data_IF_525015843706
#
_entry.id   IF_525015843706
#
_cell.length_a   1.000
_cell.length_b   1.000
_cell.length_c   1.000
_cell.angle_alpha   90.00
_cell.angle_beta   90.00
_cell.angle_gamma   90.00
#
_symmetry.space_group_name_H-M   'P 1'
#
loop_
_entity.id
_entity.type
_entity.pdbx_description
1 polymer ?
2 water ?
#
# COMPACT_ATOMS: atom_id res chain seq x y z
N UNK A 3 3.81 10.51 37.74
CA UNK A 3 2.36 10.38 37.83
C UNK A 3 1.70 10.10 36.47
N UNK A 4 1.40 8.84 36.15
CA UNK A 4 1.06 8.44 34.80
C UNK A 4 -0.01 7.42 34.88
N UNK A 5 -0.98 7.52 34.01
CA UNK A 5 -2.08 6.57 33.98
C UNK A 5 -1.66 5.39 33.12
N UNK A 6 -1.91 4.19 33.61
CA UNK A 6 -1.70 2.96 32.83
C UNK A 6 -2.99 2.22 32.66
N UNK A 7 -3.09 1.52 31.53
CA UNK A 7 -4.24 0.76 31.11
C UNK A 7 -3.85 -0.71 30.94
N UNK A 8 -4.69 -1.58 31.44
CA UNK A 8 -4.43 -3.02 31.36
C UNK A 8 -4.98 -3.60 30.08
N UNK A 9 -4.23 -4.49 29.45
CA UNK A 9 -4.72 -5.24 28.31
C UNK A 9 -4.33 -6.70 28.51
N UNK A 10 -5.27 -7.61 28.25
CA UNK A 10 -4.93 -9.01 28.36
C UNK A 10 -4.05 -9.45 27.21
N UNK A 11 -3.29 -10.53 27.46
CA UNK A 11 -2.33 -11.00 26.46
C UNK A 11 -3.00 -11.41 25.16
N UNK A 12 -4.16 -12.08 25.22
CA UNK A 12 -4.80 -12.54 23.99
C UNK A 12 -5.21 -11.35 23.11
N UNK A 13 -5.79 -10.31 23.71
CA UNK A 13 -6.19 -9.16 22.92
C UNK A 13 -4.99 -8.43 22.31
N UNK A 14 -3.91 -8.32 23.06
CA UNK A 14 -2.71 -7.69 22.55
C UNK A 14 -2.17 -8.49 21.36
N UNK A 15 -2.03 -9.82 21.52
CA UNK A 15 -1.63 -10.67 20.41
C UNK A 15 -2.55 -10.53 19.20
N UNK A 16 -3.87 -10.50 19.43
CA UNK A 16 -4.80 -10.36 18.30
C UNK A 16 -4.62 -9.03 17.60
N UNK A 17 -4.41 -7.93 18.35
CA UNK A 17 -4.18 -6.62 17.70
C UNK A 17 -2.90 -6.68 16.87
N UNK A 18 -1.85 -7.31 17.37
CA UNK A 18 -0.62 -7.45 16.55
C UNK A 18 -0.92 -8.13 15.19
N UNK A 19 -1.70 -9.23 15.23
CA UNK A 19 -2.00 -9.95 13.99
C UNK A 19 -2.97 -9.17 13.13
N UNK A 20 -3.92 -8.44 13.75
CA UNK A 20 -4.90 -7.67 12.97
C UNK A 20 -4.18 -6.66 12.10
N UNK A 21 -3.05 -6.13 12.56
CA UNK A 21 -2.38 -5.09 11.77
C UNK A 21 -1.97 -5.57 10.39
N UNK A 22 -1.80 -6.87 10.19
CA UNK A 22 -1.39 -7.34 8.89
C UNK A 22 -2.29 -8.37 8.22
N UNK A 23 -3.47 -8.74 8.79
CA UNK A 23 -4.21 -9.83 8.19
C UNK A 23 -4.68 -9.46 6.79
N UNK A 24 -4.51 -10.39 5.88
CA UNK A 24 -4.73 -10.12 4.46
C UNK A 24 -6.20 -10.16 4.05
N UNK A 25 -7.07 -10.66 4.92
CA UNK A 25 -8.46 -10.79 4.61
C UNK A 25 -9.23 -9.47 4.78
N UNK A 26 -8.59 -8.43 5.36
CA UNK A 26 -9.19 -7.13 5.60
C UNK A 26 -8.38 -6.12 4.79
N UNK A 27 -9.07 -5.13 4.21
CA UNK A 27 -8.32 -4.04 3.58
C UNK A 27 -7.50 -3.29 4.64
N UNK A 28 -6.47 -2.54 4.22
CA UNK A 28 -5.73 -1.74 5.20
C UNK A 28 -6.64 -0.78 5.99
N UNK A 29 -7.61 -0.14 5.37
CA UNK A 29 -8.48 0.72 6.10
C UNK A 29 -9.32 -0.07 7.12
N UNK A 30 -9.78 -1.22 6.72
CA UNK A 30 -10.49 -2.10 7.67
C UNK A 30 -9.59 -2.53 8.82
N UNK A 31 -8.38 -2.87 8.59
CA UNK A 31 -7.48 -3.20 9.69
C UNK A 31 -7.32 -2.01 10.63
N UNK A 32 -7.18 -0.80 10.07
CA UNK A 32 -7.03 0.40 10.89
C UNK A 32 -8.32 0.70 11.64
N UNK A 33 -9.48 0.43 11.04
CA UNK A 33 -10.72 0.64 11.78
C UNK A 33 -10.81 -0.33 12.95
N UNK A 34 -10.49 -1.61 12.73
CA UNK A 34 -10.57 -2.57 13.83
C UNK A 34 -9.54 -2.28 14.91
N UNK A 35 -8.34 -1.83 14.52
CA UNK A 35 -7.36 -1.40 15.53
C UNK A 35 -7.91 -0.20 16.32
N UNK A 36 -8.50 0.77 15.63
CA UNK A 36 -9.06 1.93 16.32
C UNK A 36 -10.14 1.49 17.31
N UNK A 37 -11.00 0.56 16.91
CA UNK A 37 -12.04 0.10 17.84
C UNK A 37 -11.44 -0.52 19.09
N UNK A 38 -10.35 -1.28 18.92
CA UNK A 38 -9.65 -1.84 20.09
C UNK A 38 -9.02 -0.77 20.97
N UNK A 39 -8.38 0.23 20.35
CA UNK A 39 -7.76 1.32 21.12
C UNK A 39 -8.83 2.06 21.89
N UNK A 40 -9.98 2.31 21.27
CA UNK A 40 -11.01 3.02 22.04
C UNK A 40 -11.46 2.20 23.24
N UNK A 41 -11.63 0.89 23.07
CA UNK A 41 -12.05 0.08 24.21
C UNK A 41 -10.99 0.00 25.30
N UNK A 42 -9.70 0.23 24.99
CA UNK A 42 -8.73 0.38 26.06
C UNK A 42 -8.92 1.70 26.78
N UNK A 43 -9.06 2.79 26.01
CA UNK A 43 -9.27 4.13 26.57
C UNK A 43 -10.59 4.21 27.36
N UNK A 44 -11.68 3.66 26.77
CA UNK A 44 -13.05 3.82 27.29
C UNK A 44 -13.74 2.46 27.13
N UNK A 45 -13.64 1.57 28.13
CA UNK A 45 -14.24 0.23 27.99
C UNK A 45 -15.75 0.32 27.77
N UNK A 46 -16.27 -0.66 26.99
CA UNK A 46 -17.68 -0.70 26.58
C UNK A 46 -18.30 -2.10 26.63
N UNK A 47 -17.79 -2.99 27.45
CA UNK A 47 -18.22 -4.43 27.37
C UNK A 47 -17.84 -5.05 26.03
N UNK A 48 -16.69 -4.63 25.50
CA UNK A 48 -16.10 -5.23 24.29
C UNK A 48 -16.97 -4.99 23.07
N UNK A 49 -17.67 -3.89 23.03
CA UNK A 49 -18.45 -3.57 21.84
C UNK A 49 -17.54 -3.13 20.71
N UNK A 50 -17.84 -3.61 19.51
CA UNK A 50 -17.16 -3.15 18.32
C UNK A 50 -18.18 -2.74 17.29
N UNK A 51 -17.82 -1.83 16.37
CA UNK A 51 -18.83 -1.32 15.43
C UNK A 51 -19.48 -2.41 14.56
N UNK A 52 -18.72 -3.42 14.15
CA UNK A 52 -19.30 -4.39 13.23
C UNK A 52 -20.21 -5.41 13.91
N UNK A 53 -20.31 -5.38 15.24
CA UNK A 53 -21.04 -6.42 15.95
C UNK A 53 -22.55 -6.32 15.71
N UNK A 54 -23.14 -7.47 15.54
CA UNK A 54 -24.60 -7.57 15.54
C UNK A 54 -25.13 -8.13 16.87
N UNK A 55 -24.59 -7.69 18.00
CA UNK A 55 -24.97 -8.14 19.36
C UNK A 55 -24.41 -7.11 20.30
N UNK B 1 -16.15 -3.39 -31.34
CA UNK B 1 -15.48 -2.61 -32.37
C UNK B 1 -14.21 -3.28 -32.87
N UNK B 2 -13.95 -3.12 -34.18
CA UNK B 2 -12.69 -3.56 -34.78
C UNK B 2 -11.55 -2.57 -34.56
N UNK B 3 -11.71 -1.54 -33.73
CA UNK B 3 -10.77 -0.42 -33.72
C UNK B 3 -10.35 -0.08 -32.30
N UNK B 4 -9.08 0.28 -32.14
CA UNK B 4 -8.60 0.72 -30.81
C UNK B 4 -7.43 1.69 -30.96
N UNK B 5 -7.33 2.69 -30.09
CA UNK B 5 -6.17 3.59 -30.10
C UNK B 5 -5.02 3.00 -29.30
N UNK B 6 -3.81 3.18 -29.80
CA UNK B 6 -2.60 2.70 -29.11
C UNK B 6 -1.61 3.81 -28.93
N UNK B 7 -0.85 3.69 -27.84
CA UNK B 7 0.21 4.65 -27.55
C UNK B 7 1.49 3.87 -27.49
N UNK B 8 2.60 4.55 -27.76
CA UNK B 8 3.91 3.93 -27.76
C UNK B 8 4.63 4.29 -26.47
N UNK B 9 5.33 3.32 -25.89
CA UNK B 9 6.22 3.53 -24.73
C UNK B 9 7.58 3.00 -25.13
N UNK B 10 8.62 3.83 -25.03
CA UNK B 10 9.98 3.34 -25.29
C UNK B 10 10.43 2.43 -24.13
N UNK B 11 11.42 1.56 -24.42
CA UNK B 11 11.86 0.61 -23.39
C UNK B 11 12.43 1.33 -22.18
N UNK B 12 13.17 2.44 -22.38
CA UNK B 12 13.73 3.15 -21.23
C UNK B 12 12.64 3.71 -20.34
N UNK B 13 11.51 4.18 -20.93
CA UNK B 13 10.44 4.70 -20.09
C UNK B 13 9.69 3.60 -19.35
N UNK B 14 9.43 2.46 -20.02
CA UNK B 14 8.79 1.34 -19.36
C UNK B 14 9.63 0.87 -18.19
N UNK B 15 10.95 0.75 -18.41
CA UNK B 15 11.81 0.29 -17.32
C UNK B 15 11.90 1.32 -16.21
N UNK B 16 11.93 2.59 -16.56
CA UNK B 16 11.95 3.66 -15.54
C UNK B 16 10.72 3.59 -14.67
N UNK B 17 9.54 3.43 -15.29
CA UNK B 17 8.31 3.32 -14.48
C UNK B 17 8.30 2.10 -13.57
N UNK B 18 8.80 0.98 -14.08
CA UNK B 18 8.91 -0.22 -13.21
C UNK B 18 9.82 0.07 -12.02
N UNK B 19 10.96 0.76 -12.26
CA UNK B 19 11.87 1.07 -11.15
C UNK B 19 11.22 2.02 -10.17
N UNK B 20 10.49 3.03 -10.66
CA UNK B 20 9.87 4.05 -9.79
C UNK B 20 8.98 3.35 -8.77
N UNK B 21 8.32 2.26 -9.14
CA UNK B 21 7.34 1.67 -8.22
C UNK B 21 7.98 1.26 -6.89
N UNK B 22 9.29 0.92 -6.91
CA UNK B 22 9.94 0.50 -5.66
C UNK B 22 11.11 1.38 -5.22
N UNK B 23 11.17 2.64 -5.65
CA UNK B 23 12.24 3.53 -5.21
C UNK B 23 11.99 3.91 -3.73
N UNK B 24 12.88 3.49 -2.86
CA UNK B 24 12.49 3.59 -1.45
C UNK B 24 12.67 4.99 -0.88
N UNK B 25 13.39 5.86 -1.58
CA UNK B 25 13.57 7.21 -1.09
C UNK B 25 12.37 8.10 -1.35
N UNK B 26 11.36 7.60 -2.07
CA UNK B 26 10.14 8.36 -2.31
C UNK B 26 8.99 7.73 -1.54
N UNK B 27 8.10 8.58 -1.06
CA UNK B 27 6.86 8.00 -0.46
C UNK B 27 6.06 7.32 -1.55
N UNK B 28 5.14 6.42 -1.20
CA UNK B 28 4.32 5.82 -2.28
C UNK B 28 3.49 6.83 -3.02
N UNK B 29 3.01 7.86 -2.37
CA UNK B 29 2.27 8.84 -3.15
C UNK B 29 3.20 9.64 -4.06
N UNK B 30 4.46 9.88 -3.66
CA UNK B 30 5.39 10.55 -4.58
C UNK B 30 5.68 9.65 -5.80
N UNK B 31 5.80 8.34 -5.55
CA UNK B 31 5.98 7.42 -6.68
C UNK B 31 4.79 7.45 -7.64
N UNK B 32 3.57 7.47 -7.11
CA UNK B 32 2.38 7.53 -7.95
C UNK B 32 2.35 8.83 -8.73
N UNK B 33 2.73 9.94 -8.12
CA UNK B 33 2.75 11.22 -8.85
C UNK B 33 3.73 11.19 -10.02
N UNK B 34 4.92 10.54 -9.86
CA UNK B 34 5.86 10.45 -10.97
C UNK B 34 5.32 9.49 -12.02
N UNK B 35 4.69 8.38 -11.61
CA UNK B 35 4.08 7.47 -12.58
C UNK B 35 3.00 8.20 -13.38
N UNK B 36 2.11 8.92 -12.69
CA UNK B 36 1.05 9.64 -13.43
C UNK B 36 1.66 10.64 -14.40
N UNK B 37 2.74 11.31 -14.00
CA UNK B 37 3.39 12.24 -14.91
C UNK B 37 3.88 11.55 -16.19
N UNK B 38 4.45 10.33 -16.04
CA UNK B 38 4.91 9.61 -17.20
C UNK B 38 3.74 9.17 -18.07
N UNK B 39 2.67 8.68 -17.45
CA UNK B 39 1.54 8.20 -18.22
C UNK B 39 0.93 9.36 -18.98
N UNK B 40 0.82 10.55 -18.34
CA UNK B 40 0.30 11.70 -19.07
C UNK B 40 1.19 12.07 -20.25
N UNK B 41 2.52 11.96 -20.09
CA UNK B 41 3.41 12.29 -21.17
C UNK B 41 3.25 11.30 -22.31
N UNK B 42 2.97 10.03 -21.98
CA UNK B 42 2.66 9.05 -23.03
C UNK B 42 1.40 9.46 -23.77
N UNK B 43 0.40 9.94 -23.01
CA UNK B 43 -0.89 10.26 -23.61
C UNK B 43 -0.80 11.53 -24.47
N UNK B 44 0.02 12.52 -24.05
CA UNK B 44 0.28 13.75 -24.80
C UNK B 44 1.79 13.93 -24.92
N UNK B 45 2.41 13.32 -25.95
CA UNK B 45 3.88 13.22 -25.97
C UNK B 45 4.62 14.55 -26.11
N UNK B 46 3.96 15.63 -26.55
CA UNK B 46 4.68 16.88 -26.73
C UNK B 46 4.83 17.67 -25.43
N UNK B 47 4.33 17.14 -24.32
CA UNK B 47 4.54 17.78 -23.02
C UNK B 47 6.02 17.76 -22.64
N UNK B 48 6.62 18.94 -22.50
CA UNK B 48 8.04 19.04 -22.15
C UNK B 48 8.29 19.76 -20.82
N UNK B 49 7.36 19.63 -19.86
CA UNK B 49 7.48 20.28 -18.56
C UNK B 49 7.67 19.28 -17.43
N UNK B 50 8.26 18.14 -17.73
CA UNK B 50 8.31 17.05 -16.75
C UNK B 50 9.52 17.20 -15.84
N UNK B 51 9.46 16.58 -14.65
CA UNK B 51 10.61 16.68 -13.72
C UNK B 51 11.90 16.15 -14.32
N UNK B 52 11.82 15.19 -15.22
CA UNK B 52 13.02 14.70 -15.87
C UNK B 52 13.39 15.45 -17.14
N UNK B 53 12.62 16.48 -17.51
CA UNK B 53 12.83 17.28 -18.71
C UNK B 53 13.61 18.55 -18.42
N UNK B 54 14.28 18.59 -17.30
CA UNK B 54 14.95 19.80 -16.85
C UNK B 54 16.49 19.61 -16.79
N UNK C 1 22.12 0.18 -39.03
CA UNK C 1 21.80 1.42 -38.32
C UNK C 1 21.50 1.13 -36.86
N UNK C 2 21.15 2.18 -36.11
CA UNK C 2 20.73 2.06 -34.72
C UNK C 2 19.23 1.76 -34.67
N UNK C 3 18.81 1.09 -33.60
CA UNK C 3 17.48 0.47 -33.57
C UNK C 3 16.93 0.44 -32.15
N UNK C 4 15.74 0.97 -31.94
CA UNK C 4 15.17 1.11 -30.59
C UNK C 4 13.87 0.31 -30.41
N UNK C 5 13.75 -0.36 -29.27
CA UNK C 5 12.55 -1.12 -28.95
C UNK C 5 11.48 -0.22 -28.34
N UNK C 6 10.26 -0.42 -28.77
CA UNK C 6 9.13 0.22 -28.13
C UNK C 6 8.02 -0.79 -27.91
N UNK C 7 7.13 -0.40 -27.01
CA UNK C 7 6.00 -1.22 -26.62
C UNK C 7 4.74 -0.43 -26.97
N UNK C 8 3.69 -1.11 -27.32
CA UNK C 8 2.45 -0.44 -27.60
C UNK C 8 1.47 -0.68 -26.45
N UNK C 9 0.75 0.34 -26.02
CA UNK C 9 -0.25 0.20 -24.97
C UNK C 9 -1.60 0.70 -25.49
N UNK C 10 -2.64 -0.12 -25.35
CA UNK C 10 -3.94 0.33 -25.79
C UNK C 10 -4.46 1.44 -24.88
N UNK C 11 -5.36 2.24 -25.43
CA UNK C 11 -5.89 3.38 -24.71
C UNK C 11 -6.66 2.94 -23.46
N UNK C 12 -7.38 1.83 -23.53
CA UNK C 12 -8.09 1.41 -22.32
C UNK C 12 -7.14 1.11 -21.18
N UNK C 13 -6.04 0.43 -21.45
CA UNK C 13 -5.07 0.11 -20.42
C UNK C 13 -4.37 1.37 -19.92
N UNK C 14 -3.99 2.28 -20.84
CA UNK C 14 -3.37 3.51 -20.37
C UNK C 14 -4.30 4.29 -19.45
N UNK C 15 -5.57 4.44 -19.85
CA UNK C 15 -6.51 5.17 -19.04
C UNK C 15 -6.77 4.46 -17.72
N UNK C 16 -6.81 3.13 -17.75
CA UNK C 16 -6.98 2.41 -16.49
C UNK C 16 -5.83 2.70 -15.53
N UNK C 17 -4.61 2.71 -16.03
CA UNK C 17 -3.47 2.99 -15.18
C UNK C 17 -3.54 4.43 -14.65
N UNK C 18 -3.94 5.39 -15.50
CA UNK C 18 -4.13 6.76 -15.03
C UNK C 18 -5.14 6.82 -13.90
N UNK C 19 -6.25 6.12 -14.08
CA UNK C 19 -7.28 6.12 -13.05
C UNK C 19 -6.76 5.48 -11.77
N UNK C 20 -6.02 4.38 -11.90
CA UNK C 20 -5.53 3.66 -10.73
C UNK C 20 -4.63 4.56 -9.87
N UNK C 21 -3.87 5.49 -10.47
CA UNK C 21 -3.03 6.32 -9.62
C UNK C 21 -3.81 7.15 -8.61
N UNK C 22 -5.12 7.41 -8.84
CA UNK C 22 -5.85 8.25 -7.91
C UNK C 22 -7.09 7.58 -7.34
N UNK C 23 -7.23 6.25 -7.48
CA UNK C 23 -8.40 5.59 -6.89
C UNK C 23 -8.33 5.71 -5.38
N UNK C 24 -9.38 6.32 -4.76
CA UNK C 24 -9.24 6.71 -3.37
C UNK C 24 -9.40 5.54 -2.40
N UNK C 25 -10.02 4.45 -2.83
CA UNK C 25 -10.28 3.33 -1.95
C UNK C 25 -9.23 2.26 -2.00
N UNK C 26 -8.14 2.49 -2.75
CA UNK C 26 -6.97 1.64 -2.69
C UNK C 26 -5.88 2.48 -2.03
N UNK C 27 -5.04 1.84 -1.22
CA UNK C 27 -3.96 2.62 -0.63
C UNK C 27 -2.91 2.93 -1.69
N UNK C 28 -2.05 3.89 -1.45
CA UNK C 28 -0.97 4.15 -2.45
C UNK C 28 -0.17 2.91 -2.76
N UNK C 29 0.16 2.13 -1.76
CA UNK C 29 0.94 0.94 -2.00
C UNK C 29 0.18 -0.09 -2.89
N UNK C 30 -1.10 -0.24 -2.63
CA UNK C 30 -1.90 -1.16 -3.46
C UNK C 30 -1.95 -0.65 -4.88
N UNK C 31 -2.12 0.68 -5.04
CA UNK C 31 -2.16 1.23 -6.40
C UNK C 31 -0.86 0.96 -7.12
N UNK C 32 0.26 1.12 -6.42
CA UNK C 32 1.56 0.84 -7.03
C UNK C 32 1.68 -0.62 -7.41
N UNK C 33 1.15 -1.56 -6.59
CA UNK C 33 1.25 -2.97 -6.99
C UNK C 33 0.42 -3.24 -8.24
N UNK C 34 -0.74 -2.58 -8.36
CA UNK C 34 -1.58 -2.79 -9.54
C UNK C 34 -0.93 -2.18 -10.76
N UNK C 35 -0.38 -0.96 -10.59
CA UNK C 35 0.46 -0.34 -11.64
C UNK C 35 1.54 -1.31 -12.08
N UNK C 36 2.33 -1.83 -11.11
CA UNK C 36 3.46 -2.69 -11.43
C UNK C 36 2.99 -3.92 -12.22
N UNK C 37 1.88 -4.50 -11.83
CA UNK C 37 1.37 -5.66 -12.56
C UNK C 37 1.07 -5.28 -14.01
N UNK C 38 0.43 -4.13 -14.24
CA UNK C 38 0.17 -3.74 -15.61
C UNK C 38 1.46 -3.53 -16.40
N UNK C 39 2.45 -2.90 -15.75
CA UNK C 39 3.70 -2.62 -16.44
C UNK C 39 4.44 -3.93 -16.73
N UNK C 40 4.46 -4.88 -15.79
CA UNK C 40 5.09 -6.15 -16.08
C UNK C 40 4.35 -6.91 -17.19
N UNK C 41 3.03 -6.78 -17.23
CA UNK C 41 2.25 -7.41 -18.31
C UNK C 41 2.67 -6.90 -19.68
N UNK C 42 2.91 -5.60 -19.78
CA UNK C 42 3.39 -5.03 -21.04
C UNK C 42 4.81 -5.52 -21.38
N UNK C 43 5.68 -5.58 -20.37
CA UNK C 43 7.10 -5.92 -20.56
C UNK C 43 7.30 -7.39 -20.91
N UNK C 44 6.45 -8.29 -20.33
CA UNK C 44 6.74 -9.73 -20.30
C UNK C 44 6.25 -10.36 -21.58
N UNK C 45 7.05 -11.18 -22.24
CA UNK C 45 6.59 -11.73 -23.49
C UNK C 45 5.24 -12.41 -23.28
N UNK C 46 4.27 -12.04 -24.12
CA UNK C 46 2.87 -12.46 -24.06
C UNK C 46 2.61 -13.86 -24.30
N UNK C 47 3.37 -14.31 -25.28
CA UNK C 47 3.35 -15.66 -25.77
C UNK C 47 4.63 -16.22 -26.33
N UNK C 48 5.22 -17.05 -25.52
CA UNK C 48 6.32 -17.89 -25.97
C UNK C 48 6.38 -19.02 -24.92
N UNK C 49 5.88 -20.20 -25.31
CA UNK C 49 5.01 -20.93 -24.43
C UNK C 49 5.65 -22.17 -23.80
N UNK C 50 5.19 -22.42 -22.61
CA UNK C 50 5.68 -23.46 -21.74
C UNK C 50 5.62 -24.84 -22.40
N UNK C 51 6.73 -25.56 -22.52
CA UNK C 51 6.74 -26.86 -23.21
C UNK C 51 6.46 -28.04 -22.27
N UNK C 52 6.67 -27.84 -20.96
CA UNK C 52 6.39 -28.80 -19.88
C UNK C 52 7.39 -29.95 -19.81
N UNK C 53 8.04 -30.31 -20.91
CA UNK C 53 8.90 -31.51 -20.86
C UNK C 53 10.25 -31.26 -20.23
N UNK C 54 10.49 -30.07 -19.70
CA UNK C 54 11.70 -29.82 -18.92
C UNK C 54 11.54 -30.19 -17.46
N UNK C 55 10.33 -30.48 -17.02
CA UNK C 55 10.06 -30.82 -15.65
C UNK C 55 9.89 -32.33 -15.49
N UNK D 4 -3.68 -15.01 35.79
CA UNK D 4 -3.76 -14.29 34.52
C UNK D 4 -2.49 -13.50 34.28
N UNK D 5 -2.33 -13.04 33.05
CA UNK D 5 -1.20 -12.19 32.68
C UNK D 5 -1.75 -10.99 31.93
N UNK D 6 -1.54 -9.79 32.48
CA UNK D 6 -1.89 -8.56 31.77
C UNK D 6 -0.66 -7.73 31.44
N UNK D 7 -0.78 -6.92 30.41
CA UNK D 7 0.23 -5.90 30.12
C UNK D 7 -0.31 -4.53 30.51
N UNK D 8 0.60 -3.61 30.81
CA UNK D 8 0.25 -2.23 31.11
C UNK D 8 0.65 -1.36 29.94
N UNK D 9 -0.28 -0.53 29.49
CA UNK D 9 -0.02 0.50 28.49
C UNK D 9 -0.04 1.87 29.15
N UNK D 10 1.09 2.61 29.07
CA UNK D 10 1.04 3.98 29.61
C UNK D 10 0.15 4.86 28.71
N UNK D 11 -0.48 5.87 29.34
CA UNK D 11 -1.36 6.78 28.59
C UNK D 11 -0.64 7.48 27.44
N UNK D 12 0.65 7.81 27.60
CA UNK D 12 1.40 8.43 26.51
C UNK D 12 1.41 7.54 25.29
N UNK D 13 1.70 6.25 25.47
CA UNK D 13 1.71 5.29 24.37
C UNK D 13 0.31 5.09 23.81
N UNK D 14 -0.72 4.98 24.66
CA UNK D 14 -2.07 4.81 24.14
C UNK D 14 -2.48 6.01 23.32
N UNK D 15 -2.23 7.21 23.84
CA UNK D 15 -2.60 8.42 23.11
C UNK D 15 -1.81 8.55 21.79
N UNK D 16 -0.53 8.16 21.78
CA UNK D 16 0.24 8.14 20.53
C UNK D 16 -0.40 7.21 19.52
N UNK D 17 -0.83 6.03 19.95
CA UNK D 17 -1.40 5.08 18.99
C UNK D 17 -2.75 5.60 18.48
N UNK D 18 -3.57 6.19 19.37
CA UNK D 18 -4.80 6.83 18.86
C UNK D 18 -4.49 7.94 17.88
N UNK D 19 -3.49 8.79 18.20
CA UNK D 19 -3.18 9.89 17.30
C UNK D 19 -2.69 9.37 15.96
N UNK D 20 -1.85 8.33 15.97
CA UNK D 20 -1.32 7.76 14.72
C UNK D 20 -2.46 7.42 13.76
N UNK D 21 -3.55 6.90 14.30
CA UNK D 21 -4.60 6.42 13.41
C UNK D 21 -5.23 7.53 12.61
N UNK D 22 -5.08 8.79 13.06
CA UNK D 22 -5.73 9.96 12.47
C UNK D 22 -4.86 10.71 11.46
N UNK D 23 -3.62 10.29 11.21
CA UNK D 23 -2.66 11.07 10.42
C UNK D 23 -2.88 10.66 8.97
N UNK D 24 -3.71 11.44 8.25
CA UNK D 24 -4.12 11.03 6.91
C UNK D 24 -3.01 11.17 5.87
N UNK D 25 -1.96 11.94 6.16
CA UNK D 25 -0.86 12.03 5.21
C UNK D 25 0.10 10.84 5.29
N UNK D 26 -0.10 9.93 6.26
CA UNK D 26 0.57 8.66 6.23
C UNK D 26 -0.39 7.64 5.65
N UNK D 27 0.15 6.65 4.94
CA UNK D 27 -0.74 5.64 4.40
C UNK D 27 -1.33 4.78 5.53
N UNK D 28 -2.40 4.04 5.25
CA UNK D 28 -2.93 3.11 6.27
C UNK D 28 -1.89 2.10 6.70
N UNK D 29 -1.11 1.57 5.76
CA UNK D 29 -0.07 0.62 6.12
C UNK D 29 1.03 1.24 7.01
N UNK D 30 1.42 2.49 6.74
CA UNK D 30 2.41 3.15 7.61
C UNK D 30 1.85 3.32 9.01
N UNK D 31 0.61 3.80 9.12
CA UNK D 31 -0.03 3.93 10.44
C UNK D 31 -0.08 2.57 11.14
N UNK D 32 -0.45 1.52 10.41
CA UNK D 32 -0.55 0.19 11.02
C UNK D 32 0.81 -0.29 11.51
N UNK D 33 1.86 -0.01 10.73
CA UNK D 33 3.21 -0.45 11.10
C UNK D 33 3.72 0.32 12.32
N UNK D 34 3.41 1.62 12.39
CA UNK D 34 3.77 2.40 13.58
C UNK D 34 3.02 1.89 14.80
N UNK D 35 1.72 1.54 14.63
CA UNK D 35 1.00 1.04 15.79
C UNK D 35 1.56 -0.30 16.20
N UNK D 36 1.86 -1.16 15.23
CA UNK D 36 2.44 -2.48 15.51
C UNK D 36 3.74 -2.35 16.31
N UNK D 37 4.60 -1.41 15.93
CA UNK D 37 5.83 -1.19 16.68
C UNK D 37 5.52 -0.88 18.15
N UNK D 38 4.54 0.02 18.42
CA UNK D 38 4.20 0.34 19.81
C UNK D 38 3.65 -0.89 20.55
N UNK D 39 2.78 -1.67 19.88
CA UNK D 39 2.27 -2.88 20.51
C UNK D 39 3.37 -3.90 20.79
N UNK D 40 4.33 -4.05 19.85
CA UNK D 40 5.43 -4.97 20.12
C UNK D 40 6.28 -4.45 21.28
N UNK D 41 6.42 -3.11 21.40
CA UNK D 41 7.18 -2.55 22.53
C UNK D 41 6.52 -2.84 23.88
N UNK D 42 5.18 -2.79 23.91
CA UNK D 42 4.45 -3.14 25.11
C UNK D 42 4.68 -4.60 25.46
N UNK D 43 4.60 -5.46 24.43
CA UNK D 43 4.64 -6.90 24.64
C UNK D 43 6.04 -7.40 25.04
N UNK D 44 7.10 -6.85 24.46
CA UNK D 44 8.42 -7.47 24.57
C UNK D 44 9.29 -6.92 25.70
N UNK D 45 9.81 -7.82 26.56
CA UNK D 45 9.49 -9.26 26.57
C UNK D 45 8.26 -9.53 27.39
N UNK D 46 7.50 -10.54 26.98
CA UNK D 46 6.33 -10.94 27.76
C UNK D 46 6.73 -11.49 29.12
N UNK D 47 7.90 -12.10 29.23
CA UNK D 47 8.45 -12.56 30.50
C UNK D 47 9.94 -12.31 30.41
N UNK D 48 10.49 -11.51 31.35
CA UNK D 48 11.92 -11.20 31.39
C UNK D 48 12.76 -12.47 31.42
N UNK D 49 12.27 -13.52 32.09
CA UNK D 49 13.01 -14.77 32.13
C UNK D 49 12.82 -15.63 30.88
N UNK D 50 11.94 -15.23 29.96
CA UNK D 50 11.71 -15.97 28.72
C UNK D 50 11.69 -14.97 27.56
N UNK D 51 12.82 -14.29 27.32
CA UNK D 51 12.83 -13.15 26.38
C UNK D 51 13.02 -13.57 24.92
N UNK D 52 12.30 -14.62 24.52
CA UNK D 52 12.60 -15.23 23.22
C UNK D 52 11.94 -14.50 22.06
N UNK D 53 11.12 -13.50 22.33
CA UNK D 53 10.64 -12.59 21.31
C UNK D 53 11.67 -11.51 20.95
N UNK D 54 12.91 -11.67 21.39
CA UNK D 54 13.92 -10.62 21.24
C UNK D 54 15.07 -11.00 20.32
N UNK D 55 15.14 -12.22 19.79
CA UNK D 55 16.23 -12.54 18.85
C UNK D 55 15.92 -11.94 17.47
N UNK E 2 -31.56 -14.06 -33.61
CA UNK E 2 -30.95 -14.54 -34.85
C UNK E 2 -29.48 -14.88 -34.58
N UNK E 3 -28.63 -13.87 -34.68
CA UNK E 3 -27.23 -14.06 -34.33
C UNK E 3 -27.05 -14.31 -32.84
N UNK E 4 -25.83 -14.70 -32.52
CA UNK E 4 -25.31 -14.86 -31.19
C UNK E 4 -23.96 -14.19 -31.23
N UNK E 5 -23.33 -13.99 -30.09
CA UNK E 5 -22.02 -13.31 -30.19
C UNK E 5 -20.97 -13.72 -29.29
N UNK E 6 -19.77 -13.61 -29.80
CA UNK E 6 -18.54 -13.92 -29.10
C UNK E 6 -17.77 -12.63 -28.86
N UNK E 7 -16.96 -12.60 -27.82
CA UNK E 7 -16.07 -11.47 -27.58
C UNK E 7 -14.63 -11.93 -27.77
N UNK E 8 -13.82 -11.05 -28.35
CA UNK E 8 -12.42 -11.38 -28.67
C UNK E 8 -11.53 -10.66 -27.67
N UNK E 9 -10.84 -11.45 -26.83
CA UNK E 9 -9.96 -11.02 -25.73
C UNK E 9 -8.55 -11.14 -26.28
N UNK E 10 -7.80 -10.04 -26.31
CA UNK E 10 -6.41 -10.21 -26.70
C UNK E 10 -5.61 -10.79 -25.53
N UNK E 11 -4.43 -11.33 -25.84
CA UNK E 11 -3.72 -12.07 -24.81
C UNK E 11 -3.31 -11.18 -23.67
N UNK E 12 -2.93 -9.92 -23.97
CA UNK E 12 -2.54 -9.05 -22.85
C UNK E 12 -3.67 -8.78 -21.89
N UNK E 13 -4.90 -8.65 -22.41
CA UNK E 13 -6.03 -8.39 -21.53
C UNK E 13 -6.29 -9.59 -20.64
N UNK E 14 -6.18 -10.79 -21.21
CA UNK E 14 -6.39 -11.98 -20.40
C UNK E 14 -5.31 -12.12 -19.34
N UNK E 15 -4.05 -11.89 -19.73
CA UNK E 15 -2.95 -12.00 -18.79
C UNK E 15 -3.05 -10.93 -17.70
N UNK E 16 -3.63 -9.75 -18.00
CA UNK E 16 -3.76 -8.76 -16.92
C UNK E 16 -4.71 -9.27 -15.84
N UNK E 17 -5.82 -9.87 -16.25
CA UNK E 17 -6.79 -10.39 -15.30
C UNK E 17 -6.20 -11.53 -14.49
N UNK E 18 -5.40 -12.38 -15.13
CA UNK E 18 -4.69 -13.42 -14.38
C UNK E 18 -3.72 -12.83 -13.36
N UNK E 19 -2.97 -11.78 -13.74
CA UNK E 19 -2.07 -11.18 -12.77
C UNK E 19 -2.83 -10.59 -11.58
N UNK E 20 -3.99 -9.96 -11.83
CA UNK E 20 -4.71 -9.36 -10.71
C UNK E 20 -5.07 -10.41 -9.67
N UNK E 21 -5.37 -11.66 -10.11
CA UNK E 21 -5.79 -12.67 -9.16
C UNK E 21 -4.71 -13.01 -8.13
N UNK E 22 -3.43 -12.67 -8.41
CA UNK E 22 -2.36 -13.08 -7.53
C UNK E 22 -1.75 -11.91 -6.77
N UNK E 23 -2.37 -10.73 -6.76
CA UNK E 23 -1.84 -9.59 -6.00
C UNK E 23 -2.31 -9.72 -4.56
N UNK E 24 -1.43 -10.21 -3.67
CA UNK E 24 -1.83 -10.63 -2.33
C UNK E 24 -2.15 -9.47 -1.40
N UNK E 25 -1.68 -8.27 -1.74
CA UNK E 25 -1.97 -7.13 -0.86
C UNK E 25 -3.31 -6.48 -1.11
N UNK E 26 -4.04 -6.95 -2.09
CA UNK E 26 -5.44 -6.66 -2.31
C UNK E 26 -6.24 -7.80 -1.70
N UNK E 27 -7.36 -7.49 -1.02
CA UNK E 27 -8.14 -8.62 -0.52
C UNK E 27 -8.71 -9.42 -1.68
N UNK E 28 -9.11 -10.67 -1.47
CA UNK E 28 -9.78 -11.40 -2.55
C UNK E 28 -10.96 -10.66 -3.09
N UNK E 29 -11.78 -10.02 -2.21
CA UNK E 29 -12.94 -9.30 -2.72
C UNK E 29 -12.50 -8.15 -3.63
N UNK E 30 -11.41 -7.47 -3.26
CA UNK E 30 -10.90 -6.38 -4.12
C UNK E 30 -10.46 -6.91 -5.48
N UNK E 31 -9.82 -8.04 -5.50
CA UNK E 31 -9.41 -8.62 -6.74
C UNK E 31 -10.62 -9.06 -7.57
N UNK E 32 -11.62 -9.63 -6.93
CA UNK E 32 -12.86 -9.96 -7.65
C UNK E 32 -13.50 -8.73 -8.27
N UNK E 33 -13.57 -7.62 -7.53
CA UNK E 33 -14.21 -6.42 -8.03
C UNK E 33 -13.44 -5.87 -9.23
N UNK E 34 -12.10 -5.91 -9.17
CA UNK E 34 -11.31 -5.46 -10.32
C UNK E 34 -11.55 -6.39 -11.53
N UNK E 35 -11.59 -7.71 -11.31
CA UNK E 35 -11.81 -8.61 -12.45
C UNK E 35 -13.21 -8.44 -13.01
N UNK E 36 -14.19 -8.23 -12.13
CA UNK E 36 -15.55 -7.94 -12.58
C UNK E 36 -15.57 -6.73 -13.51
N UNK E 37 -14.90 -5.65 -13.10
CA UNK E 37 -14.81 -4.44 -13.91
C UNK E 37 -14.17 -4.72 -15.27
N UNK E 38 -13.06 -5.48 -15.30
CA UNK E 38 -12.48 -5.88 -16.58
C UNK E 38 -13.46 -6.69 -17.45
N UNK E 39 -14.19 -7.67 -16.84
CA UNK E 39 -15.14 -8.50 -17.60
C UNK E 39 -16.25 -7.65 -18.18
N UNK E 40 -16.74 -6.66 -17.39
CA UNK E 40 -17.79 -5.77 -17.87
C UNK E 40 -17.33 -4.94 -19.04
N UNK E 41 -16.04 -4.55 -19.06
CA UNK E 41 -15.51 -3.76 -20.15
C UNK E 41 -15.36 -4.58 -21.43
N UNK E 42 -15.06 -5.87 -21.31
CA UNK E 42 -15.03 -6.79 -22.48
C UNK E 42 -16.38 -6.87 -23.15
N UNK E 43 -17.45 -6.77 -22.37
CA UNK E 43 -18.78 -6.93 -22.93
C UNK E 43 -19.26 -5.67 -23.65
N UNK E 44 -18.55 -4.55 -23.55
CA UNK E 44 -19.01 -3.27 -24.10
C UNK E 44 -18.23 -2.88 -25.35
N UNK E 45 -18.88 -2.43 -26.41
CA UNK E 45 -18.15 -2.03 -27.62
C UNK E 45 -17.75 -0.56 -27.61
N UNK E 46 -16.78 -0.22 -28.43
CA UNK E 46 -16.37 1.15 -28.51
C UNK E 46 -17.05 1.86 -29.70
N UNK E 47 -17.00 1.15 -30.83
CA UNK E 47 -17.67 1.50 -32.08
C UNK E 47 -17.48 2.95 -32.51
N UNK E 48 -16.31 3.50 -32.26
CA UNK E 48 -15.99 4.91 -32.55
C UNK E 48 -15.56 5.12 -33.98
N UNK E 49 -16.16 4.41 -34.94
CA UNK E 49 -15.78 4.52 -36.33
C UNK E 49 -16.54 5.67 -36.97
N UNK E 50 -15.93 6.27 -38.00
CA UNK E 50 -16.65 7.25 -38.79
C UNK E 50 -17.79 6.56 -39.54
N UNK E 51 -18.97 7.15 -39.61
CA UNK E 51 -20.06 6.51 -40.35
C UNK E 51 -19.99 6.81 -41.85
N UNK E 52 -19.40 5.91 -42.64
CA UNK E 52 -19.42 6.05 -44.10
C UNK E 52 -20.47 5.12 -44.66
N UNK E 53 -21.40 5.68 -45.45
CA UNK E 53 -22.49 4.91 -46.02
C UNK E 53 -22.21 4.48 -47.47
N UNK E 54 -21.12 4.96 -48.05
CA UNK E 54 -20.70 4.67 -49.40
C UNK E 54 -19.31 5.24 -49.58
N UNK E 55 -18.69 4.90 -50.71
CA UNK E 55 -17.43 5.51 -51.12
C UNK E 55 -16.99 4.89 -52.44
N UNK F 1 30.93 22.21 38.22
CA UNK F 1 32.14 22.14 37.40
C UNK F 1 32.64 20.70 37.35
N UNK F 2 32.67 20.07 38.53
CA UNK F 2 32.72 18.63 38.56
C UNK F 2 31.35 17.99 38.30
N UNK F 3 30.32 18.79 37.99
CA UNK F 3 28.97 18.30 37.78
C UNK F 3 28.63 18.21 36.29
N UNK F 4 27.81 17.21 35.96
CA UNK F 4 27.44 16.87 34.58
C UNK F 4 25.91 16.82 34.43
N UNK F 5 25.41 17.23 33.28
CA UNK F 5 23.98 17.19 33.02
C UNK F 5 23.62 15.87 32.36
N UNK F 6 22.59 15.19 32.88
CA UNK F 6 22.15 13.91 32.31
C UNK F 6 20.66 13.92 32.02
N UNK F 7 20.29 13.17 30.99
CA UNK F 7 18.89 12.98 30.64
C UNK F 7 18.51 11.54 30.96
N UNK F 8 17.30 11.35 31.47
CA UNK F 8 16.85 10.03 31.89
C UNK F 8 15.82 9.57 30.89
N UNK F 9 16.03 8.38 30.32
CA UNK F 9 15.12 7.84 29.33
C UNK F 9 14.75 6.45 29.79
N UNK F 10 13.45 6.21 29.93
CA UNK F 10 12.97 4.88 30.27
C UNK F 10 13.24 3.88 29.14
N UNK F 11 13.27 2.60 29.52
CA UNK F 11 13.58 1.56 28.55
C UNK F 11 12.55 1.50 27.42
N UNK F 12 11.27 1.70 27.72
CA UNK F 12 10.29 1.68 26.64
C UNK F 12 10.51 2.81 25.63
N UNK F 13 10.95 3.99 26.08
CA UNK F 13 11.23 5.04 25.09
C UNK F 13 12.44 4.69 24.23
N UNK F 14 13.49 4.16 24.84
CA UNK F 14 14.64 3.72 24.07
C UNK F 14 14.23 2.68 23.03
N UNK F 15 13.47 1.66 23.49
CA UNK F 15 13.12 0.58 22.59
C UNK F 15 12.19 1.06 21.49
N UNK F 16 11.34 2.06 21.76
CA UNK F 16 10.50 2.61 20.71
C UNK F 16 11.36 3.23 19.62
N UNK F 17 12.40 3.96 19.99
CA UNK F 17 13.24 4.57 18.99
C UNK F 17 14.01 3.53 18.18
N UNK F 18 14.41 2.43 18.82
CA UNK F 18 15.03 1.32 18.08
C UNK F 18 14.07 0.73 17.08
N UNK F 19 12.80 0.56 17.45
CA UNK F 19 11.85 -0.01 16.51
C UNK F 19 11.53 0.92 15.36
N UNK F 20 11.57 2.23 15.56
CA UNK F 20 11.30 3.10 14.41
C UNK F 20 12.32 2.90 13.31
N UNK F 21 13.54 2.49 13.65
CA UNK F 21 14.56 2.41 12.61
C UNK F 21 14.27 1.36 11.55
N UNK F 22 13.39 0.39 11.83
CA UNK F 22 13.11 -0.69 10.90
C UNK F 22 11.64 -0.74 10.46
N UNK F 23 10.91 0.39 10.57
CA UNK F 23 9.59 0.50 9.96
C UNK F 23 9.76 0.70 8.46
N UNK F 24 9.72 -0.39 7.72
CA UNK F 24 10.12 -0.34 6.32
C UNK F 24 9.09 0.36 5.41
N UNK F 25 7.84 0.52 5.86
CA UNK F 25 6.89 1.24 5.02
C UNK F 25 7.14 2.74 5.00
N UNK F 26 7.97 3.29 5.91
CA UNK F 26 8.33 4.70 5.89
C UNK F 26 9.65 4.81 5.13
N UNK F 27 9.85 5.92 4.43
CA UNK F 27 11.14 6.10 3.80
C UNK F 27 12.22 6.24 4.86
N UNK F 28 13.50 5.97 4.50
CA UNK F 28 14.59 6.25 5.45
C UNK F 28 14.57 7.67 5.97
N UNK F 29 14.28 8.66 5.12
CA UNK F 29 14.22 10.03 5.58
C UNK F 29 13.10 10.24 6.60
N UNK F 30 11.95 9.58 6.41
CA UNK F 30 10.86 9.70 7.38
C UNK F 30 11.25 9.11 8.73
N UNK F 31 11.84 7.92 8.73
CA UNK F 31 12.29 7.34 9.98
C UNK F 31 13.32 8.24 10.65
N UNK F 32 14.29 8.75 9.87
CA UNK F 32 15.31 9.59 10.49
C UNK F 32 14.70 10.84 11.10
N UNK F 33 13.73 11.47 10.41
CA UNK F 33 13.09 12.65 10.99
C UNK F 33 12.27 12.29 12.25
N UNK F 34 11.62 11.13 12.28
CA UNK F 34 10.87 10.77 13.48
C UNK F 34 11.83 10.55 14.66
N UNK F 35 12.94 9.88 14.40
CA UNK F 35 13.92 9.70 15.46
C UNK F 35 14.49 11.02 15.92
N UNK F 36 14.80 11.94 14.98
CA UNK F 36 15.29 13.25 15.40
C UNK F 36 14.27 13.95 16.30
N UNK F 37 12.98 13.90 15.94
CA UNK F 37 11.98 14.55 16.78
C UNK F 37 11.96 13.94 18.18
N UNK F 38 12.09 12.62 18.31
CA UNK F 38 12.14 12.01 19.63
C UNK F 38 13.39 12.46 20.42
N UNK F 39 14.56 12.54 19.74
CA UNK F 39 15.79 12.97 20.42
C UNK F 39 15.65 14.40 20.87
N UNK F 40 15.07 15.26 20.02
CA UNK F 40 14.89 16.65 20.46
C UNK F 40 13.93 16.77 21.63
N UNK F 41 12.89 15.91 21.69
CA UNK F 41 11.97 15.92 22.83
C UNK F 41 12.66 15.48 24.12
N UNK F 42 13.70 14.63 24.02
CA UNK F 42 14.47 14.32 25.22
C UNK F 42 15.25 15.53 25.69
N UNK F 43 15.89 16.25 24.73
CA UNK F 43 16.77 17.36 25.06
C UNK F 43 16.00 18.54 25.61
N UNK F 44 14.83 18.84 25.05
CA UNK F 44 13.99 19.91 25.57
C UNK F 44 12.54 19.41 25.55
N UNK F 45 12.08 18.78 26.64
CA UNK F 45 10.74 18.19 26.54
C UNK F 45 9.58 19.21 26.61
#
# INVERSE_FOLDING_TARGET
SNAMKYFQIDELTLNAMLRITTIESLTPEQRLELIKAHLLNIKTPSDDNEPWDEF
SNAMKYFQIDELTLNAMLRITTIESLTPEQRLELIKAHLLNIKTPSDDNEPWDEF
SNAMKYFQIDELTLNAMLRITTIESLTPEQRLELIKAHLLNIKTPSDDNEPWDEF
SNAMKYFQIDELTLNAMLRITTIESLTPEQRLELIKAHLLNIKTPSDDNEPWDEF
SNAMKYFQIDELTLNAMLRITTIESLTPEQRLELIKAHLLNIKTPSDDNEPWDEF
SNAMKYFQIDELTLNAMLRITTIESLTPEQRLELIKAHLLNIKTPSDDNEPWDEF
#
